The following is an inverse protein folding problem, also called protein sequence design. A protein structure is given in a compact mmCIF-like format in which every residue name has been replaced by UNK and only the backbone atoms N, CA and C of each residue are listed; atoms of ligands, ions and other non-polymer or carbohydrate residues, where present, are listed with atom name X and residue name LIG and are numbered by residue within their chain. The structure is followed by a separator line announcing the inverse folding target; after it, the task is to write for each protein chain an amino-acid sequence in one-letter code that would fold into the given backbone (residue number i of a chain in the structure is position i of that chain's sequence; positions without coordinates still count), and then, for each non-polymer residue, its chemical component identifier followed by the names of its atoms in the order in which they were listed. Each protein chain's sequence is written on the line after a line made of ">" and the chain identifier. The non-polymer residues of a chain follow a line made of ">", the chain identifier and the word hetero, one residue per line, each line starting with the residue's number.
data_IF_494468595928
#
_entry.id   IF_494468595928
#
_cell.length_a   1.000
_cell.length_b   1.000
_cell.length_c   1.000
_cell.angle_alpha   90.00
_cell.angle_beta   90.00
_cell.angle_gamma   90.00
#
_symmetry.space_group_name_H-M   'P 1'
#
loop_
_entity.id
_entity.type
_entity.pdbx_description
1 polymer ?
#
# COMPACT_ATOMS: atom_id res chain seq x y z
N UNK A 1 -17.73 27.49 34.17
CA UNK A 1 -17.74 25.83 34.24
C UNK A 1 -16.96 25.72 33.20
N UNK A 2 -15.69 25.73 32.61
CA UNK A 2 -15.22 25.52 31.21
C UNK A 2 -14.76 24.45 30.83
N UNK A 3 -14.89 24.12 29.43
CA UNK A 3 -14.22 22.52 29.35
C UNK A 3 -12.85 21.92 29.25
N UNK A 4 -12.36 23.28 30.00
CA UNK A 4 -10.58 22.58 29.59
C UNK A 4 -10.16 23.19 31.20
N UNK A 5 -10.55 23.29 32.16
CA UNK A 5 -10.80 23.83 33.56
C UNK A 5 -10.01 22.40 33.93
N UNK A 6 -9.78 21.39 33.63
CA UNK A 6 -8.83 19.98 33.91
C UNK A 6 -7.72 19.47 33.15
N UNK A 7 -7.29 20.29 32.31
CA UNK A 7 -6.08 19.96 31.48
C UNK A 7 -4.70 21.00 32.00
N UNK A 8 -4.71 21.57 32.79
CA UNK A 8 -4.05 22.16 33.45
C UNK A 8 -2.52 20.98 33.92
N UNK A 9 -1.33 21.20 33.77
CA UNK A 9 -0.50 20.13 34.29
C UNK A 9 -0.45 20.30 35.96
N UNK A 10 -0.66 19.40 36.09
CA UNK A 10 -1.01 19.24 37.82
C UNK A 10 0.56 18.63 38.34
N UNK A 11 0.70 19.13 39.56
CA UNK A 11 2.11 18.69 40.22
C UNK A 11 2.89 17.78 40.26
N UNK A 12 1.54 16.67 39.91
CA UNK A 12 2.08 15.19 39.79
C UNK A 12 2.22 14.36 38.14
N UNK A 13 2.04 15.31 37.46
CA UNK A 13 1.85 15.18 35.91
C UNK A 13 2.99 14.51 35.65
N UNK A 14 3.01 13.23 35.03
CA UNK A 14 4.70 13.01 34.48
C UNK A 14 5.43 13.31 33.24
N UNK A 15 6.75 14.31 33.29
CA UNK A 15 7.19 14.78 32.07
C UNK A 15 7.65 13.99 31.09
N UNK A 16 7.59 13.77 30.26
CA UNK A 16 8.23 12.65 29.04
C UNK A 16 8.70 13.22 28.13
N UNK A 17 9.89 13.25 27.48
CA UNK A 17 10.33 13.74 26.09
C UNK A 17 10.00 13.12 25.28
N UNK A 18 9.67 13.78 24.33
CA UNK A 18 9.32 13.31 22.84
C UNK A 18 9.99 11.77 22.39
N UNK A 19 11.29 11.83 22.37
CA UNK A 19 12.03 10.52 22.29
C UNK A 19 11.18 9.50 22.97
N UNK A 20 10.53 9.52 24.84
CA UNK A 20 10.33 8.68 25.82
C UNK A 20 9.31 8.40 24.84
N UNK A 21 8.35 9.17 24.88
CA UNK A 21 6.74 9.15 24.19
C UNK A 21 7.12 8.28 22.57
N UNK A 22 7.85 8.88 21.77
CA UNK A 22 7.65 7.81 20.37
C UNK A 22 8.47 6.91 20.64
N UNK A 23 9.20 6.18 21.78
CA UNK A 23 9.64 4.74 21.72
C UNK A 23 8.52 4.16 22.71
N UNK A 24 7.65 4.98 23.29
CA UNK A 24 6.63 3.36 24.06
C UNK A 24 5.47 3.81 22.95
N UNK A 25 5.35 4.53 21.92
CA UNK A 25 4.64 4.40 20.79
C UNK A 25 4.82 3.06 19.95
N UNK A 26 6.54 3.01 19.51
CA UNK A 26 7.03 2.25 18.85
C UNK A 26 6.11 0.78 19.20
N UNK A 27 6.44 0.56 20.71
CA UNK A 27 6.57 -0.85 21.30
C UNK A 27 5.20 -1.34 21.69
N UNK A 28 3.99 -0.47 21.04
CA UNK A 28 2.84 -0.80 20.85
C UNK A 28 2.26 -1.44 19.59
N UNK A 29 3.62 -0.89 18.31
CA UNK A 29 3.49 -1.73 17.07
C UNK A 29 4.24 -2.90 16.80
N UNK A 30 4.96 -3.34 17.95
CA UNK A 30 5.85 -4.47 18.19
C UNK A 30 4.81 -6.02 17.20
N UNK A 31 3.66 -6.36 18.02
CA UNK A 31 2.37 -7.54 17.42
C UNK A 31 2.09 -7.20 16.03
N UNK A 32 2.04 -6.13 15.52
CA UNK A 32 1.93 -6.02 14.12
C UNK A 32 3.31 -5.70 13.11
N UNK A 33 4.29 -5.65 13.26
CA UNK A 33 5.20 -5.00 12.53
C UNK A 33 5.10 -6.05 11.34
N UNK A 34 5.02 -8.01 11.47
CA UNK A 34 5.21 -8.78 10.67
C UNK A 34 3.82 -8.45 9.35
N UNK A 35 2.90 -7.90 10.16
CA UNK A 35 1.48 -7.07 8.98
C UNK A 35 2.08 -6.30 8.45
N UNK A 36 2.65 -5.25 9.24
CA UNK A 36 3.04 -3.64 8.10
C UNK A 36 3.94 -4.50 7.23
N UNK A 37 5.41 -4.97 7.68
CA UNK A 37 5.95 -5.71 6.52
C UNK A 37 5.17 -5.86 5.29
N UNK A 38 4.39 -7.24 5.56
CA UNK A 38 3.18 -7.68 4.10
C UNK A 38 2.28 -6.62 3.50
N UNK A 39 1.87 -5.50 4.24
CA UNK A 39 1.15 -4.43 3.77
C UNK A 39 2.65 -3.46 3.00
N UNK A 40 3.46 -3.11 3.23
CA UNK A 40 4.49 -2.33 2.91
C UNK A 40 4.71 -3.06 1.60
N UNK A 41 4.93 -4.61 1.56
CA UNK A 41 5.40 -5.80 0.61
C UNK A 41 4.76 -5.74 -1.11
N UNK A 42 3.29 -5.76 -0.31
CA UNK A 42 1.98 -5.23 -1.24
C UNK A 42 2.04 -3.85 -2.27
N UNK A 43 2.47 -2.91 -0.92
CA UNK A 43 2.48 -1.73 -1.40
C UNK A 43 3.22 -1.70 -2.73
N UNK A 44 4.75 -2.11 -2.50
CA UNK A 44 5.78 -2.22 -3.50
C UNK A 44 5.30 -2.65 -4.37
N UNK A 45 4.67 -3.66 -4.61
CA UNK A 45 4.28 -5.01 -5.62
C UNK A 45 3.49 -4.07 -6.44
N UNK A 46 2.61 -3.45 -5.99
CA UNK A 46 1.24 -2.44 -6.63
C UNK A 46 1.83 -1.16 -7.61
N UNK A 47 2.89 -1.14 -6.43
CA UNK A 47 3.24 0.53 -7.42
C UNK A 47 4.50 0.18 -8.50
N UNK A 48 5.19 -1.13 -8.31
CA UNK A 48 5.88 -1.33 -9.45
C UNK A 48 5.21 -1.93 -10.71
N UNK A 49 4.02 -2.57 -10.51
CA UNK A 49 2.95 -3.19 -11.73
C UNK A 49 2.63 -1.75 -12.22
N UNK A 50 2.11 -0.65 -11.38
CA UNK A 50 1.32 0.30 -11.96
C UNK A 50 2.58 1.16 -12.28
N UNK A 51 3.69 1.21 -12.38
CA UNK A 51 4.77 2.27 -12.83
C UNK A 51 5.34 1.64 -14.15
N UNK A 52 5.43 -0.24 -14.36
CA UNK A 52 5.39 -1.11 -15.57
C UNK A 52 4.28 -0.45 -16.70
N UNK A 53 3.12 -0.23 -16.24
CA UNK A 53 2.12 0.21 -17.31
C UNK A 53 2.23 0.92 -18.47
N UNK A 54 2.97 2.02 -18.40
CA UNK A 54 3.18 3.00 -19.39
C UNK A 54 4.56 1.94 -20.97
N UNK A 55 5.02 1.14 -19.68
CA UNK A 55 6.09 0.62 -20.59
C UNK A 55 5.37 -0.74 -21.45
N UNK A 56 4.71 -1.36 -20.39
CA UNK A 56 3.83 -2.47 -21.34
C UNK A 56 3.20 -2.08 -22.45
N UNK A 57 2.00 -0.74 -22.34
CA UNK A 57 1.42 -0.11 -23.33
C UNK A 57 2.00 0.30 -24.40
N UNK A 58 3.30 0.93 -24.33
CA UNK A 58 4.22 1.32 -25.73
C UNK A 58 4.50 -0.06 -26.14
N UNK A 59 4.66 -0.99 -25.56
CA UNK A 59 5.18 -2.31 -26.47
C UNK A 59 3.98 -2.84 -26.87
N UNK A 60 3.03 -2.76 -26.39
CA UNK A 60 1.56 -3.06 -27.20
C UNK A 60 0.75 -2.56 -28.10
N UNK A 61 1.48 -1.30 -28.26
CA UNK A 61 1.23 -0.38 -29.34
C UNK A 61 2.00 -0.59 -30.69
N UNK A 62 3.39 -0.64 -30.24
CA UNK A 62 4.69 -1.37 -30.90
C UNK A 62 3.98 -2.22 -31.78
N UNK A 63 3.53 -3.60 -31.10
CA UNK A 63 3.17 -4.88 -31.71
C UNK A 63 2.09 -4.93 -32.66
N UNK A 64 1.57 -3.96 -32.55
CA UNK A 64 -0.10 -3.76 -33.18
C UNK A 64 -0.03 -2.56 -34.33
N UNK A 65 1.22 -1.94 -34.53
CA UNK A 65 1.47 -0.98 -35.61
C UNK A 65 0.99 -1.62 -36.73
N UNK A 66 2.56 -2.24 -37.14
CA UNK A 66 2.62 -2.66 -38.50
C UNK A 66 1.87 -3.61 -39.54
N UNK A 67 1.73 -4.73 -38.95
CA UNK A 67 0.77 -5.82 -39.34
C UNK A 67 0.22 -6.85 -38.28
N UNK A 68 -1.32 -6.14 -37.49
CA UNK A 68 -1.37 -6.89 -36.55
C UNK A 68 -1.57 -8.44 -36.72
N UNK A 69 -1.24 -9.55 -35.87
CA UNK A 69 -1.62 -10.58 -36.37
C UNK A 69 -2.79 -11.24 -35.15
N UNK A 70 -3.69 -12.16 -35.34
CA UNK A 70 -4.54 -12.51 -34.24
C UNK A 70 -4.00 -13.57 -32.70
N UNK A 71 -2.69 -13.48 -33.36
CA UNK A 71 -2.22 -14.26 -32.10
C UNK A 71 -1.31 -12.45 -31.13
N UNK A 72 -1.15 -11.71 -32.13
CA UNK A 72 -0.50 -10.71 -31.57
C UNK A 72 -1.95 -9.83 -30.47
N UNK A 73 -2.81 -9.86 -31.27
CA UNK A 73 -4.37 -9.25 -30.49
C UNK A 73 -4.46 -10.14 -28.81
N UNK A 74 -4.37 -11.61 -28.97
CA UNK A 74 -4.85 -12.38 -27.99
C UNK A 74 -4.08 -12.39 -27.21
N UNK A 75 -2.49 -11.92 -27.50
CA UNK A 75 -1.35 -12.30 -26.47
C UNK A 75 -1.59 -10.37 -25.72
N UNK A 76 -1.90 -9.62 -26.28
CA UNK A 76 -1.89 -7.85 -25.82
C UNK A 76 -3.36 -8.42 -24.63
N UNK A 77 -4.23 -9.04 -25.30
CA UNK A 77 -5.37 -8.83 -24.70
C UNK A 77 -4.90 -9.88 -23.59
N UNK A 78 -4.69 -11.07 -22.69
CA UNK A 78 -4.27 -11.79 -21.99
C UNK A 78 -3.16 -11.21 -21.07
N UNK A 79 -2.06 -10.40 -21.52
CA UNK A 79 -1.55 -9.73 -20.73
C UNK A 79 -2.18 -8.31 -19.82
N UNK A 80 -2.65 -8.09 -20.54
CA UNK A 80 -3.74 -7.10 -20.22
C UNK A 80 -4.92 -7.50 -18.92
N UNK A 81 -5.15 -8.62 -19.58
CA UNK A 81 -6.34 -9.22 -18.13
C UNK A 81 -5.36 -9.64 -16.86
N UNK A 82 -4.10 -10.41 -17.25
CA UNK A 82 -3.52 -10.59 -16.15
C UNK A 82 -2.60 -9.59 -15.27
N UNK A 83 -2.49 -8.28 -15.98
CA UNK A 83 -1.98 -7.42 -14.85
C UNK A 83 -3.34 -6.49 -14.59
N UNK A 84 -4.60 -6.64 -15.15
CA UNK A 84 -5.67 -6.12 -14.40
C UNK A 84 -5.73 -6.99 -13.15
N UNK A 85 -6.22 -8.58 -13.44
CA UNK A 85 -6.26 -9.46 -12.50
C UNK A 85 -5.47 -9.20 -11.27
N UNK A 86 -3.93 -8.77 -11.65
CA UNK A 86 -2.74 -8.94 -10.29
C UNK A 86 -3.18 -7.57 -9.74
N UNK A 87 -3.29 -6.25 -10.46
CA UNK A 87 -3.52 -5.14 -9.23
C UNK A 87 -4.59 -5.46 -8.76
N UNK A 88 -5.81 -6.13 -9.30
CA UNK A 88 -6.87 -6.50 -8.60
C UNK A 88 -6.79 -6.57 -7.14
N UNK A 89 -5.83 -8.43 -7.29
CA UNK A 89 -6.02 -9.58 -6.11
C UNK A 89 -4.68 -8.84 -5.03
N UNK A 90 -3.99 -7.82 -5.85
CA UNK A 90 -3.26 -7.62 -4.84
C UNK A 90 -3.60 -6.65 -3.96
N UNK A 91 -4.16 -4.92 -4.60
CA UNK A 91 -5.33 -4.82 -3.57
C UNK A 91 -6.38 -5.06 -2.75
N UNK A 92 -6.92 -6.45 -3.13
CA UNK A 92 -7.63 -7.18 -2.36
C UNK A 92 -7.06 -7.11 -1.12
N UNK A 93 -6.14 -8.05 -1.36
CA UNK A 93 -4.92 -8.69 -0.34
C UNK A 93 -4.57 -7.69 0.61
N UNK A 94 -4.04 -6.46 -0.17
CA UNK A 94 -3.85 -5.40 0.38
C UNK A 94 -5.12 -4.61 1.91
N UNK A 95 -6.18 -4.59 1.00
CA UNK A 95 -7.18 -3.96 1.81
C UNK A 95 -7.54 -5.13 3.48
N UNK A 96 -7.44 -6.34 2.91
CA UNK A 96 -7.65 -7.54 3.56
C UNK A 96 -7.02 -7.25 4.74
N UNK A 97 -5.60 -7.25 4.34
CA UNK A 97 -4.85 -7.34 6.10
C UNK A 97 -4.67 -5.62 6.19
N UNK A 98 -5.16 -4.34 6.08
CA UNK A 98 -5.66 -3.37 7.03
C UNK A 98 -6.43 -3.24 7.96
N UNK A 99 -8.01 -3.98 6.90
CA UNK A 99 -8.89 -4.39 8.01
C UNK A 99 -8.86 -5.10 9.31
N UNK A 100 -8.27 -5.93 9.12
CA UNK A 100 -7.80 -6.76 10.41
C UNK A 100 -7.23 -5.89 11.36
N UNK A 101 -6.46 -5.00 11.06
CA UNK A 101 -5.31 -3.95 11.95
C UNK A 101 -6.32 -2.86 12.59
N UNK A 102 -7.77 -2.42 12.67
CA UNK A 102 -8.47 -1.64 13.36
C UNK A 102 -10.02 -2.71 13.84
#
# INVERSE_FOLDING_TARGET
>A
MGFFAGLNEEKYDRQYTDRQLVNRIFDFFRPQTARLVWVSALVVAIAAIGASLPIVVSRMVDLLKDQPSVNSIWLVFFILLAVGVAIWGLNWARRSMVIRAV
#
